data_IF_491891188329
#
_entry.id   IF_491891188329
#
_cell.length_a   1.000
_cell.length_b   1.000
_cell.length_c   1.000
_cell.angle_alpha   90.00
_cell.angle_beta   90.00
_cell.angle_gamma   90.00
#
_symmetry.space_group_name_H-M   'P 1'
#
loop_
_entity.id
_entity.type
_entity.pdbx_description
1 polymer ?
#
# COMPACT_ATOMS: atom_id res chain seq x y z
N UNK A 1 -8.17 15.36 16.31
CA UNK A 1 -8.71 13.93 15.34
C UNK A 1 -8.13 14.20 14.35
N UNK A 2 -7.83 12.89 13.62
CA UNK A 2 -7.29 12.73 11.91
C UNK A 2 -8.73 11.85 11.21
N UNK A 3 -8.76 12.54 9.99
CA UNK A 3 -9.29 11.50 9.53
C UNK A 3 -8.11 10.58 8.48
N UNK A 4 -8.01 9.62 8.71
CA UNK A 4 -6.67 8.78 7.46
C UNK A 4 -7.17 8.78 6.00
N UNK A 5 -7.26 9.94 5.41
CA UNK A 5 -8.60 10.18 4.36
C UNK A 5 -7.43 10.98 3.70
N UNK A 6 -6.40 10.91 2.56
CA UNK A 6 -5.62 12.20 2.07
C UNK A 6 -5.05 11.63 0.42
N UNK A 7 -5.37 11.93 -0.18
CA UNK A 7 -4.48 12.04 -1.32
C UNK A 7 -3.15 12.86 -1.56
N UNK A 8 -2.19 12.61 -2.56
CA UNK A 8 -1.37 13.37 -3.05
C UNK A 8 -0.99 14.63 -3.30
N UNK A 9 -2.52 14.65 -3.56
CA UNK A 9 -2.42 16.23 -4.12
C UNK A 9 -3.85 17.22 -2.91
N UNK A 10 -3.66 18.28 -3.23
CA UNK A 10 -4.53 18.97 -2.13
C UNK A 10 -5.49 19.91 -3.12
N UNK A 11 -6.24 20.49 -2.27
CA UNK A 11 -6.94 21.48 -2.91
C UNK A 11 -8.67 21.91 -2.91
N UNK A 12 -9.00 22.56 -2.92
CA UNK A 12 -10.45 22.73 -2.86
C UNK A 12 -11.65 22.24 -3.59
N UNK A 13 -11.13 22.10 -5.24
CA UNK A 13 -11.57 21.05 -6.10
C UNK A 13 -11.18 19.82 -6.50
N UNK A 14 -10.41 19.43 -5.22
CA UNK A 14 -10.35 17.84 -5.02
C UNK A 14 -11.14 17.57 -3.94
N UNK A 15 -11.95 18.39 -3.57
CA UNK A 15 -12.83 17.64 -2.50
C UNK A 15 -13.85 16.59 -2.09
N UNK A 16 -14.21 16.05 -2.20
CA UNK A 16 -15.47 14.54 -2.84
C UNK A 16 -15.95 14.59 -1.10
N UNK A 17 -17.17 14.25 -0.92
CA UNK A 17 -18.11 14.13 0.10
C UNK A 17 -17.99 12.79 0.43
N UNK A 18 -17.50 11.93 -0.46
CA UNK A 18 -17.10 10.24 -0.17
C UNK A 18 -15.54 9.65 0.49
N UNK A 19 -14.83 10.88 0.74
CA UNK A 19 -13.47 11.00 1.20
C UNK A 19 -12.83 10.12 2.57
N UNK A 20 -14.12 9.73 3.73
CA UNK A 20 -13.93 9.34 4.47
C UNK A 20 -14.55 8.06 4.76
N UNK A 21 -15.37 7.88 3.92
CA UNK A 21 -16.20 6.49 3.87
C UNK A 21 -15.39 5.73 3.80
N UNK A 22 -15.67 4.46 4.92
CA UNK A 22 -14.86 3.28 5.71
C UNK A 22 -13.24 3.71 5.72
N UNK A 23 -12.70 4.76 6.03
CA UNK A 23 -11.61 5.05 6.08
C UNK A 23 -11.50 5.50 7.69
N UNK A 24 -10.09 4.99 8.50
CA UNK A 24 -9.93 4.87 10.01
C UNK A 24 -9.79 6.42 10.41
N UNK A 25 -11.04 6.76 11.53
CA UNK A 25 -10.82 8.17 11.96
C UNK A 25 -10.01 8.32 13.23
N UNK A 26 -9.11 8.87 13.41
CA UNK A 26 -8.51 8.86 14.72
C UNK A 26 -8.92 10.22 15.35
N UNK A 27 -9.64 9.62 16.73
CA UNK A 27 -9.94 10.42 17.67
C UNK A 27 -8.72 10.30 19.04
N UNK A 28 -8.36 11.11 19.19
CA UNK A 28 -6.81 11.29 20.44
C UNK A 28 -7.81 11.87 21.65
N UNK A 29 -7.70 10.44 22.49
CA UNK A 29 -8.17 10.73 23.64
C UNK A 29 -6.86 11.80 24.42
N UNK A 30 -7.18 12.80 25.15
CA UNK A 30 -6.96 13.46 25.73
C UNK A 30 -7.18 13.13 27.52
N UNK A 31 -6.86 13.28 28.89
CA UNK A 31 -7.09 13.80 29.97
C UNK A 31 -8.43 14.76 30.34
N UNK A 32 -8.27 15.83 29.37
CA UNK A 32 -8.84 17.04 29.53
C UNK A 32 -10.17 17.56 28.49
N UNK A 33 -10.13 16.27 27.49
CA UNK A 33 -11.35 15.86 26.37
C UNK A 33 -12.45 15.47 27.45
N UNK A 34 -13.72 15.92 27.28
CA UNK A 34 -14.76 15.96 28.17
C UNK A 34 -15.54 14.69 27.02
N UNK A 35 -15.87 13.88 28.09
CA UNK A 35 -17.06 12.76 26.78
C UNK A 35 -17.49 13.03 26.04
N UNK A 36 -18.83 14.34 26.31
CA UNK A 36 -19.49 14.71 25.27
C UNK A 36 -18.82 15.38 23.74
N UNK A 37 -17.69 15.88 24.33
CA UNK A 37 -16.66 16.53 22.72
C UNK A 37 -16.26 15.01 22.58
N UNK A 38 -15.55 13.73 22.98
CA UNK A 38 -15.55 12.59 22.55
C UNK A 38 -16.68 12.16 21.59
N UNK A 39 -17.63 12.02 21.74
CA UNK A 39 -19.02 11.48 21.74
C UNK A 39 -19.42 11.92 20.61
N UNK A 40 -19.35 13.72 20.08
CA UNK A 40 -19.64 14.89 19.26
C UNK A 40 -18.59 14.31 18.08
N UNK A 41 -17.25 14.14 18.09
CA UNK A 41 -16.59 13.45 16.85
C UNK A 41 -16.40 12.35 16.25
N UNK A 42 -17.03 11.51 17.39
CA UNK A 42 -17.88 10.09 17.14
C UNK A 42 -18.27 10.00 16.40
N UNK A 43 -19.82 10.80 16.74
CA UNK A 43 -20.62 10.92 15.88
C UNK A 43 -20.80 11.29 14.84
N UNK A 44 -19.72 12.53 14.48
CA UNK A 44 -19.43 13.21 12.84
C UNK A 44 -18.64 12.16 11.99
N UNK A 45 -17.77 11.41 12.67
CA UNK A 45 -16.93 10.56 11.89
C UNK A 45 -18.18 9.05 11.14
N UNK A 46 -19.06 8.62 12.21
CA UNK A 46 -19.46 8.03 11.79
C UNK A 46 -20.92 8.26 10.78
N UNK A 47 -21.51 9.77 10.90
CA UNK A 47 -22.42 10.54 9.53
C UNK A 47 -21.30 10.71 8.39
N UNK A 48 -20.09 10.86 8.80
CA UNK A 48 -19.55 10.63 7.37
C UNK A 48 -18.58 9.02 6.94
N UNK A 49 -19.35 8.30 7.33
CA UNK A 49 -19.39 6.87 6.96
C UNK A 49 -17.56 6.43 7.35
N UNK A 50 -17.26 6.78 8.41
CA UNK A 50 -15.73 6.67 8.35
C UNK A 50 -15.64 5.45 9.70
N UNK A 51 -14.63 4.96 10.53
CA UNK A 51 -14.25 4.05 11.15
C UNK A 51 -13.74 4.84 12.34
N UNK A 52 -14.07 5.43 13.37
CA UNK A 52 -13.81 5.53 14.33
C UNK A 52 -12.97 4.88 15.23
N UNK A 53 -11.72 5.50 15.71
CA UNK A 53 -10.31 4.75 16.28
C UNK A 53 -10.29 5.69 17.14
N UNK A 54 -10.02 5.41 18.39
CA UNK A 54 -9.60 5.67 19.69
C UNK A 54 -8.24 5.54 20.00
N UNK A 55 -7.29 6.65 20.57
CA UNK A 55 -6.05 6.42 20.75
C UNK A 55 -5.22 7.64 21.31
N UNK A 56 -4.67 7.29 21.68
CA UNK A 56 -3.50 8.86 22.53
C UNK A 56 -3.01 9.33 21.91
N UNK A 57 -2.77 10.70 22.16
CA UNK A 57 -1.68 11.34 20.92
C UNK A 57 -0.37 10.59 20.28
N UNK A 58 -0.22 9.70 21.50
CA UNK A 58 1.71 9.06 21.55
C UNK A 58 1.01 7.93 20.83
N UNK A 59 0.24 7.17 21.15
CA UNK A 59 -0.14 6.05 19.89
C UNK A 59 -0.31 6.47 18.84
N UNK A 60 -0.98 7.48 18.27
CA UNK A 60 -1.06 8.19 17.17
C UNK A 60 0.11 8.12 16.57
N UNK A 61 0.64 8.92 16.98
CA UNK A 61 1.84 9.58 16.38
C UNK A 61 2.90 8.54 16.14
N UNK A 62 3.36 7.68 17.06
CA UNK A 62 3.77 6.67 17.16
C UNK A 62 3.76 5.09 15.58
N UNK A 63 2.41 5.69 15.97
CA UNK A 63 1.55 4.42 14.52
C UNK A 63 1.91 5.39 13.20
N UNK A 64 1.74 6.66 13.27
CA UNK A 64 1.70 7.17 11.70
C UNK A 64 2.99 7.45 10.93
N UNK A 65 4.03 7.52 12.60
CA UNK A 65 5.66 7.41 11.99
C UNK A 65 6.04 6.50 11.20
N UNK A 66 5.56 4.95 11.53
CA UNK A 66 5.79 4.07 10.94
C UNK A 66 4.98 3.30 9.73
N UNK A 67 3.28 4.23 9.64
CA UNK A 67 2.70 3.30 8.66
C UNK A 67 2.45 4.40 7.71
N UNK A 68 2.87 5.37 7.62
CA UNK A 68 2.96 7.16 6.76
C UNK A 68 3.84 8.03 6.90
N UNK A 69 4.25 8.52 7.50
CA UNK A 69 5.98 9.43 7.40
C UNK A 69 7.14 9.13 6.91
N UNK A 70 7.73 7.41 8.05
CA UNK A 70 8.76 6.92 7.56
C UNK A 70 8.55 6.67 5.87
N UNK A 71 7.17 5.74 5.90
CA UNK A 71 7.51 5.51 3.52
C UNK A 71 7.27 6.63 3.19
N UNK A 72 6.84 8.09 3.27
CA UNK A 72 7.23 8.85 2.82
C UNK A 72 8.59 9.70 2.33
N UNK A 73 9.48 9.48 3.61
CA UNK A 73 10.56 9.53 3.68
C UNK A 73 11.37 8.57 2.84
N UNK A 74 10.95 7.68 2.91
CA UNK A 74 12.05 6.67 1.92
C UNK A 74 11.44 6.31 0.87
N UNK A 75 10.45 6.29 0.32
CA UNK A 75 9.95 6.61 -1.23
C UNK A 75 10.58 7.83 -1.99
N UNK A 76 10.27 9.31 -1.38
CA UNK A 76 11.46 10.49 -1.47
C UNK A 76 13.17 10.24 -1.67
N UNK A 77 13.25 9.56 -1.04
CA UNK A 77 15.05 9.51 -1.16
C UNK A 77 15.06 8.55 -1.95
N UNK A 78 14.51 6.98 -2.32
CA UNK A 78 14.38 6.35 -3.13
C UNK A 78 14.39 6.98 -4.46
N UNK A 79 12.96 7.84 -4.94
CA UNK A 79 12.67 8.83 -6.01
C UNK A 79 14.29 9.70 -6.22
N UNK A 80 14.58 10.19 -5.52
CA UNK A 80 15.94 11.30 -5.36
C UNK A 80 17.15 10.51 -6.09
N UNK A 81 16.98 9.35 -5.75
CA UNK A 81 18.03 8.48 -6.75
C UNK A 81 18.32 8.86 -8.52
N UNK A 82 16.79 8.45 -8.49
CA UNK A 82 16.53 8.39 -10.36
C UNK A 82 16.16 9.72 -11.38
N UNK A 83 16.80 10.90 -10.27
CA UNK A 83 17.37 12.18 -10.93
C UNK A 83 18.94 12.00 -11.51
N UNK A 84 18.28 12.42 -13.16
CA UNK A 84 20.38 12.29 -13.37
C UNK A 84 20.73 10.74 -13.75
N UNK A 85 19.80 9.80 -13.38
CA UNK A 85 20.44 8.32 -13.28
C UNK A 85 19.80 8.28 -14.97
N UNK A 86 20.81 6.90 -15.01
CA UNK A 86 20.51 6.17 -16.85
C UNK A 86 19.68 5.33 -16.61
N UNK A 87 19.33 4.67 -17.59
CA UNK A 87 18.46 3.00 -17.43
C UNK A 87 16.78 3.11 -16.71
N UNK A 88 16.49 4.66 -16.72
CA UNK A 88 14.93 5.11 -15.78
C UNK A 88 13.70 4.65 -16.97
N UNK A 89 14.15 4.39 -17.74
CA UNK A 89 13.18 3.35 -18.73
C UNK A 89 12.99 2.19 -19.03
N UNK A 90 13.97 1.50 -17.99
CA UNK A 90 13.66 0.25 -17.68
C UNK A 90 12.51 0.57 -16.33
N UNK A 91 12.20 1.20 -15.79
CA UNK A 91 10.86 1.62 -14.87
C UNK A 91 10.10 0.44 -15.10
N UNK A 92 9.85 -0.78 -14.06
CA UNK A 92 8.64 -1.54 -14.00
C UNK A 92 7.16 -0.51 -12.91
N UNK A 93 6.45 -1.35 -12.72
CA UNK A 93 5.20 -0.71 -12.34
C UNK A 93 5.76 -0.97 -10.70
N UNK A 94 6.69 -2.00 -9.94
CA UNK A 94 6.94 -1.80 -8.84
C UNK A 94 7.82 -0.44 -8.03
N UNK A 95 8.68 -0.11 -8.98
CA UNK A 95 9.37 1.12 -9.11
C UNK A 95 8.27 2.09 -8.97
N UNK A 96 7.31 2.44 -9.70
CA UNK A 96 6.58 3.39 -9.91
C UNK A 96 5.89 3.65 -8.69
N UNK A 97 4.91 2.72 -8.26
CA UNK A 97 4.39 2.07 -6.97
C UNK A 97 4.96 2.68 -5.40
N UNK A 98 6.22 1.98 -5.16
CA UNK A 98 7.15 2.63 -4.01
C UNK A 98 7.43 3.76 -4.41
N UNK A 99 7.85 4.84 -5.34
CA UNK A 99 7.94 5.79 -5.14
C UNK A 99 7.11 7.11 -5.68
N UNK A 100 5.13 6.66 -5.76
CA UNK A 100 4.59 7.16 -6.11
C UNK A 100 3.94 8.32 -4.95
N UNK A 101 4.70 7.87 -3.41
CA UNK A 101 3.98 9.11 -2.60
C UNK A 101 5.36 10.45 -2.76
N UNK A 102 6.27 10.14 -3.25
CA UNK A 102 7.31 11.31 -3.45
C UNK A 102 6.81 12.47 -3.81
N UNK A 103 5.92 12.38 -5.24
CA UNK A 103 5.22 13.51 -5.98
C UNK A 103 4.70 14.53 -4.66
N UNK A 104 4.46 14.40 -3.50
CA UNK A 104 3.51 14.88 -2.76
C UNK A 104 3.64 16.30 -2.40
N UNK A 105 3.21 17.47 -2.16
CA UNK A 105 3.39 18.80 -1.54
C UNK A 105 4.50 18.93 -0.48
N UNK A 106 5.78 19.34 -0.79
CA UNK A 106 7.13 19.31 0.23
C UNK A 106 6.51 20.52 1.37
N UNK A 107 5.33 21.45 0.96
CA UNK A 107 5.37 22.55 2.36
C UNK A 107 4.91 21.96 3.12
N UNK A 108 3.65 20.96 3.01
CA UNK A 108 2.80 20.24 3.49
C UNK A 108 4.06 19.19 4.52
N UNK A 109 4.35 18.39 4.03
CA UNK A 109 5.49 17.37 4.33
C UNK A 109 6.09 17.54 5.51
N UNK A 110 7.16 19.34 5.49
CA UNK A 110 7.87 19.87 5.76
C UNK A 110 7.45 19.85 7.10
N UNK A 111 5.94 20.38 7.58
CA UNK A 111 5.56 20.90 8.77
C UNK A 111 4.87 19.25 9.71
N UNK A 112 4.68 18.38 8.71
CA UNK A 112 4.17 16.73 9.36
C UNK A 112 5.56 16.23 9.80
N UNK A 113 6.49 16.08 9.26
CA UNK A 113 7.76 15.66 9.58
C UNK A 113 8.25 16.28 10.88
N UNK A 114 8.65 17.59 10.62
CA UNK A 114 8.98 18.47 11.79
C UNK A 114 7.93 18.09 13.22
N UNK A 115 6.60 18.37 12.89
CA UNK A 115 5.75 18.05 14.39
C UNK A 115 6.07 16.37 14.79
N UNK A 116 6.21 15.36 13.73
CA UNK A 116 6.55 13.78 14.79
C UNK A 116 7.63 13.46 14.35
N UNK A 117 9.02 14.53 14.67
CA UNK A 117 10.46 14.37 14.11
C UNK A 117 10.78 13.18 15.49
N UNK A 118 10.77 12.86 16.28
CA UNK A 118 11.04 12.11 17.49
C UNK A 118 11.06 10.67 17.22
N UNK A 119 9.14 10.21 16.59
CA UNK A 119 8.90 8.93 16.63
C UNK A 119 9.46 8.57 15.08
N UNK A 120 9.53 9.64 14.29
CA UNK A 120 10.23 9.32 12.71
C UNK A 120 11.46 8.93 12.90
N UNK A 121 12.72 9.57 13.69
CA UNK A 121 13.86 8.93 14.04
C UNK A 121 13.95 7.26 14.41
N UNK A 122 13.18 7.07 15.63
CA UNK A 122 13.06 6.09 15.97
C UNK A 122 12.71 4.97 14.99
N UNK A 123 12.45 4.84 13.85
CA UNK A 123 11.47 4.40 12.76
C UNK A 123 13.12 4.39 11.64
N UNK A 124 13.05 5.66 11.60
CA UNK A 124 14.49 5.54 10.67
C UNK A 124 15.57 4.67 10.98
N UNK A 125 15.83 4.73 12.26
CA UNK A 125 17.38 4.35 13.21
C UNK A 125 17.30 2.44 12.77
N UNK A 126 16.09 2.04 13.48
CA UNK A 126 15.17 0.80 12.91
C UNK A 126 16.12 0.61 11.90
N UNK A 127 15.15 0.98 10.55
CA UNK A 127 15.70 0.80 9.11
C UNK A 127 17.13 1.15 8.72
N UNK A 128 18.00 2.32 9.21
CA UNK A 128 19.26 2.17 8.64
C UNK A 128 19.70 1.19 9.62
N UNK A 129 19.33 0.84 10.28
CA UNK A 129 20.35 -0.72 10.93
C UNK A 129 19.84 -1.95 10.32
N UNK A 130 18.84 -1.84 9.41
CA UNK A 130 18.82 -2.87 8.69
C UNK A 130 19.15 -2.55 7.31
N UNK A 131 19.33 -2.12 6.70
CA UNK A 131 19.70 -1.55 5.30
C UNK A 131 21.13 -1.44 5.74
N UNK A 132 22.15 -1.10 6.83
CA UNK A 132 23.48 -1.44 6.47
C UNK A 132 23.72 -3.00 6.81
N UNK A 133 23.29 -3.48 7.66
CA UNK A 133 22.93 -4.95 7.69
C UNK A 133 23.12 -5.58 6.10
N UNK A 134 22.14 -5.58 5.36
CA UNK A 134 21.88 -5.89 4.29
C UNK A 134 23.17 -5.64 2.94
N UNK A 135 23.27 -4.18 2.86
CA UNK A 135 24.84 -3.46 2.56
C UNK A 135 25.50 -4.24 2.80
N UNK A 136 26.19 -4.44 4.17
CA UNK A 136 27.37 -5.33 4.64
C UNK A 136 27.39 -7.10 3.98
N UNK A 137 25.83 -7.33 3.42
CA UNK A 137 26.28 -8.60 3.23
C UNK A 137 26.30 -8.52 2.21
N UNK A 138 25.49 -7.34 1.07
CA UNK A 138 26.11 -7.57 -0.53
C UNK A 138 27.79 -7.23 -0.49
N UNK A 139 28.18 -6.49 0.26
CA UNK A 139 29.47 -5.80 -0.51
C UNK A 139 30.52 -7.36 -0.33
N UNK A 140 30.15 -8.62 0.53
CA UNK A 140 30.80 -9.48 0.48
C UNK A 140 29.74 -11.05 0.78
N UNK A 141 29.36 -11.77 0.02
CA UNK A 141 28.34 -12.68 -0.25
C UNK A 141 29.48 -13.66 0.13
N UNK A 142 30.75 -13.79 0.56
CA UNK A 142 31.11 -15.27 0.41
C UNK A 142 31.56 -15.28 2.23
N UNK A 143 30.77 -13.92 3.07
CA UNK A 143 30.92 -13.96 4.25
C UNK A 143 29.94 -15.11 4.62
N UNK A 144 29.99 -15.57 5.81
CA UNK A 144 29.16 -16.74 6.59
C UNK A 144 28.27 -16.14 7.10
N UNK A 145 26.82 -16.32 6.60
CA UNK A 145 25.80 -15.32 7.12
C UNK A 145 25.02 -14.36 5.92
N UNK A 146 25.90 -14.39 5.20
CA UNK A 146 25.55 -13.16 4.03
C UNK A 146 24.03 -13.17 3.22
N UNK A 147 24.27 -14.53 2.70
CA UNK A 147 23.12 -15.11 2.54
C UNK A 147 22.00 -15.19 2.96
N UNK A 148 21.53 -15.78 3.99
CA UNK A 148 20.88 -15.50 5.04
C UNK A 148 20.44 -14.43 6.24
N UNK A 149 21.02 -13.46 5.88
CA UNK A 149 20.67 -12.07 6.40
C UNK A 149 19.77 -11.47 5.14
N UNK A 150 20.45 -11.86 3.85
CA UNK A 150 19.24 -11.44 2.54
C UNK A 150 17.83 -11.54 2.73
N UNK A 151 17.82 -13.15 2.55
CA UNK A 151 16.96 -14.39 2.88
C UNK A 151 15.58 -13.66 4.40
N UNK A 152 16.52 -13.35 5.13
CA UNK A 152 16.09 -12.71 6.56
C UNK A 152 15.25 -11.64 6.35
N UNK A 153 15.96 -10.54 5.59
CA UNK A 153 15.13 -9.49 5.21
C UNK A 153 14.03 -9.52 4.74
N UNK A 154 13.99 -10.51 3.77
CA UNK A 154 13.11 -10.21 2.56
C UNK A 154 11.67 -11.35 3.01
N UNK A 155 11.82 -12.23 4.21
CA UNK A 155 11.10 -12.94 4.98
C UNK A 155 10.62 -12.14 5.91
N UNK A 156 11.23 -11.10 6.40
CA UNK A 156 10.88 -10.19 7.14
C UNK A 156 9.83 -9.19 6.27
N UNK A 157 9.87 -9.04 5.19
CA UNK A 157 8.92 -8.00 4.74
C UNK A 157 8.01 -8.57 4.31
N UNK A 158 8.21 -10.37 3.47
CA UNK A 158 6.84 -10.53 3.45
C UNK A 158 5.63 -10.75 4.86
N UNK A 159 6.27 -11.16 5.50
CA UNK A 159 5.60 -11.14 7.18
C UNK A 159 5.01 -10.02 7.38
N UNK A 160 5.86 -8.67 6.98
CA UNK A 160 5.90 -7.16 7.25
C UNK A 160 4.01 -6.92 6.17
N UNK A 161 4.24 -7.95 5.28
CA UNK A 161 2.68 -7.30 4.38
C UNK A 161 1.89 -7.94 4.73
N UNK A 162 2.16 -9.20 5.19
CA UNK A 162 1.08 -10.50 5.81
C UNK A 162 0.23 -9.74 6.86
N UNK A 163 0.81 -8.88 7.37
CA UNK A 163 0.83 -8.53 8.69
C UNK A 163 -0.53 -7.06 8.38
N UNK A 164 -0.73 -6.49 7.25
CA UNK A 164 -1.48 -5.30 6.55
C UNK A 164 -2.86 -6.15 6.86
N UNK A 165 -4.47 -5.11 6.49
CA UNK A 165 -5.51 -5.82 6.81
C UNK A 165 -5.68 -5.74 5.73
N UNK A 166 -6.69 -6.73 4.93
CA UNK A 166 -7.56 -7.41 3.45
C UNK A 166 -9.17 -6.31 3.51
N UNK A 167 -9.23 -6.18 2.64
CA UNK A 167 -10.97 -5.96 2.12
C UNK A 167 -12.14 -5.77 3.45
N UNK A 168 -11.55 -7.39 3.85
CA UNK A 168 -12.83 -7.69 4.69
C UNK A 168 -12.18 -7.39 6.54
N UNK A 169 -10.88 -6.91 6.64
CA UNK A 169 -9.95 -7.32 7.78
C UNK A 169 -9.42 -9.15 7.69
N UNK A 170 -9.68 -9.57 6.61
CA UNK A 170 -8.96 -10.95 6.31
C UNK A 170 -7.12 -10.55 6.19
N UNK A 171 -6.75 -11.36 6.61
CA UNK A 171 -5.12 -11.22 6.62
C UNK A 171 -4.37 -11.73 4.90
N UNK A 172 -3.52 -10.44 4.40
CA UNK A 172 -3.42 -10.65 3.07
C UNK A 172 -2.94 -11.67 2.68
N UNK A 173 -2.45 -12.78 3.37
CA UNK A 173 -1.48 -14.14 3.36
C UNK A 173 -2.20 -15.33 2.89
N UNK A 174 -4.08 -15.28 2.40
CA UNK A 174 -4.62 -16.38 2.08
C UNK A 174 -5.21 -15.76 0.99
N UNK A 175 -4.73 -15.20 0.05
CA UNK A 175 -4.64 -14.92 -1.31
C UNK A 175 -3.99 -15.91 -2.32
N UNK A 176 -4.95 -16.89 -3.51
CA UNK A 176 -4.42 -17.06 -4.46
C UNK A 176 -4.28 -15.96 -5.60
N UNK A 177 -3.36 -15.78 -6.06
CA UNK A 177 -2.80 -14.63 -6.90
C UNK A 177 -2.66 -15.45 -8.49
N UNK A 178 -2.65 -14.86 -9.24
CA UNK A 178 -2.94 -15.79 -10.95
C UNK A 178 -3.26 -14.09 -12.22
N UNK A 179 -2.18 -14.53 -12.54
CA UNK A 179 -1.93 -13.18 -13.98
C UNK A 179 -2.40 -13.75 -15.10
N UNK A 180 -3.87 -12.52 -15.41
CA UNK A 180 -4.50 -12.87 -17.13
C UNK A 180 -3.64 -11.57 -17.74
N UNK A 181 -3.32 -12.62 -19.20
CA UNK A 181 -2.79 -11.50 -19.88
C UNK A 181 -4.35 -11.31 -21.07
N UNK A 182 -4.26 -9.55 -20.85
CA UNK A 182 -5.46 -9.01 -21.56
C UNK A 182 -5.17 -8.34 -22.82
N UNK A 183 -5.50 -8.55 -23.86
CA UNK A 183 -5.56 -7.47 -24.99
C UNK A 183 -6.12 -6.12 -24.55
N UNK A 184 -5.00 -5.37 -25.33
CA UNK A 184 -5.12 -3.92 -25.67
C UNK A 184 -6.32 -3.21 -26.48
N UNK A 185 -7.55 -3.54 -25.91
CA UNK A 185 -8.54 -3.49 -26.93
C UNK A 185 -9.78 -3.12 -25.97
N UNK A 186 -11.03 -1.97 -26.06
CA UNK A 186 -12.25 -1.64 -25.43
C UNK A 186 -12.91 -2.57 -24.62
N UNK A 187 -12.74 -2.92 -23.49
CA UNK A 187 -13.74 -3.62 -22.98
C UNK A 187 -13.33 -4.76 -22.65
N UNK A 188 -12.05 -5.31 -22.72
CA UNK A 188 -11.56 -6.50 -22.13
C UNK A 188 -11.50 -6.65 -20.97
N UNK A 189 -11.17 -5.18 -20.37
CA UNK A 189 -11.45 -5.65 -18.64
C UNK A 189 -12.62 -6.22 -18.09
N UNK A 190 -13.97 -5.44 -18.84
CA UNK A 190 -15.00 -5.85 -18.55
C UNK A 190 -15.41 -6.90 -18.87
N UNK A 191 -15.09 -7.05 -19.94
CA UNK A 191 -15.47 -8.98 -20.26
C UNK A 191 -14.90 -9.78 -19.33
N UNK A 192 -13.21 -9.80 -18.82
CA UNK A 192 -13.00 -10.75 -18.28
C UNK A 192 -13.92 -10.35 -16.48
N UNK A 193 -14.04 -9.51 -16.24
CA UNK A 193 -14.88 -9.10 -14.42
C UNK A 193 -16.06 -10.04 -14.70
N UNK A 194 -16.87 -9.55 -16.10
CA UNK A 194 -18.15 -9.89 -16.23
C UNK A 194 -18.17 -11.62 -16.35
N UNK A 195 -17.02 -11.92 -17.15
CA UNK A 195 -16.89 -13.96 -17.02
C UNK A 195 -16.81 -14.15 -15.13
N UNK A 196 -16.01 -13.85 -14.72
CA UNK A 196 -15.64 -14.04 -13.33
C UNK A 196 -17.10 -13.86 -12.87
N UNK A 197 -17.99 -12.90 -12.76
CA UNK A 197 -18.82 -12.96 -12.17
C UNK A 197 -19.84 -13.71 -12.36
N UNK A 198 -19.85 -14.42 -13.42
CA UNK A 198 -21.10 -15.72 -13.75
C UNK A 198 -20.30 -16.73 -13.82
N UNK A 199 -19.04 -16.92 -13.54
CA UNK A 199 -18.44 -17.95 -12.36
C UNK A 199 -18.85 -18.45 -11.19
N UNK A 200 -18.94 -16.98 -10.84
CA UNK A 200 -19.56 -16.66 -9.34
C UNK A 200 -18.19 -16.44 -8.51
N UNK A 201 -17.13 -16.20 -8.74
CA UNK A 201 -16.04 -15.62 -7.94
C UNK A 201 -15.92 -14.33 -7.88
N UNK A 202 -15.45 -13.94 -6.51
CA UNK A 202 -15.27 -12.98 -6.04
C UNK A 202 -13.46 -12.39 -6.31
N UNK A 203 -13.52 -10.99 -6.82
CA UNK A 203 -11.80 -10.30 -6.67
C UNK A 203 -11.73 -9.69 -5.60
N UNK A 204 -10.86 -10.66 -4.46
CA UNK A 204 -10.35 -9.80 -3.43
C UNK A 204 -9.39 -8.53 -3.73
N UNK A 205 -8.75 -8.63 -4.70
CA UNK A 205 -7.76 -7.75 -4.89
C UNK A 205 -7.25 -7.54 -6.47
N UNK A 206 -6.98 -6.38 -7.39
CA UNK A 206 -6.59 -6.24 -9.09
C UNK A 206 -5.07 -5.67 -8.70
N UNK A 207 -4.23 -5.55 -9.32
CA UNK A 207 -3.56 -5.03 -10.07
C UNK A 207 -3.27 -4.82 -11.69
N UNK A 208 -3.34 -3.91 -12.45
CA UNK A 208 -2.92 -3.70 -14.03
C UNK A 208 -1.80 -3.26 -14.31
N UNK A 209 -0.90 -4.38 -15.04
CA UNK A 209 0.49 -3.59 -15.97
C UNK A 209 0.36 -3.98 -16.79
N UNK A 210 1.00 -2.62 -17.35
CA UNK A 210 1.08 -2.20 -18.90
C UNK A 210 2.81 -2.22 -19.04
N UNK A 211 3.03 -3.14 -20.06
CA UNK A 211 4.48 -3.57 -20.59
C UNK A 211 4.71 -2.30 -21.67
N UNK A 212 5.59 -1.36 -21.54
CA UNK A 212 6.15 -0.46 -22.64
C UNK A 212 6.78 -0.72 -23.44
N UNK A 213 5.68 -0.82 -24.78
CA UNK A 213 5.87 -1.15 -25.85
C UNK A 213 4.86 -2.36 -26.48
N UNK A 214 4.08 -3.24 -25.71
CA UNK A 214 3.29 -4.66 -25.82
C UNK A 214 2.00 -4.26 -26.21
N UNK A 215 1.25 -4.49 -26.92
CA UNK A 215 -0.12 -4.14 -26.88
C UNK A 215 -0.79 -5.25 -26.03
N UNK A 216 -0.61 -5.15 -24.60
CA UNK A 216 -0.82 -6.41 -23.83
C UNK A 216 -0.77 -6.30 -22.52
N UNK A 217 -2.22 -6.21 -21.67
CA UNK A 217 -2.15 -5.86 -20.37
C UNK A 217 -1.67 -7.28 -19.15
N UNK A 218 -1.31 -6.92 -18.42
CA UNK A 218 -1.29 -8.42 -17.21
C UNK A 218 -2.35 -7.72 -15.67
N UNK A 219 -3.31 -8.29 -15.91
CA UNK A 219 -4.13 -8.46 -15.24
C UNK A 219 -3.93 -9.15 -13.79
N UNK A 220 -3.22 -9.07 -12.55
CA UNK A 220 -3.11 -10.15 -11.06
C UNK A 220 -4.39 -9.96 -10.46
N UNK A 221 -5.24 -10.87 -10.58
CA UNK A 221 -6.35 -10.91 -9.99
C UNK A 221 -5.78 -11.77 -8.85
N UNK A 222 -6.16 -11.48 -7.21
CA UNK A 222 -6.15 -12.22 -6.03
C UNK A 222 -7.60 -12.64 -5.53
N UNK A 223 -8.14 -13.94 -5.77
CA UNK A 223 -8.80 -14.91 -5.12
C UNK A 223 -9.18 -15.25 -3.70
N UNK A 224 -10.02 -16.01 -3.33
CA UNK A 224 -10.06 -16.92 -2.04
C UNK A 224 -9.10 -18.10 -2.50
N UNK A 225 -8.19 -19.16 -1.65
CA UNK A 225 -7.42 -20.16 -2.50
C UNK A 225 -8.48 -21.60 -2.58
N UNK A 226 -9.62 -21.01 -2.05
CA UNK A 226 -10.41 -22.33 -2.31
C UNK A 226 -11.07 -22.16 -3.77
N UNK A 227 -10.78 -21.53 -4.26
CA UNK A 227 -11.68 -21.29 -5.48
C UNK A 227 -10.86 -20.32 -7.12
N UNK A 228 -9.51 -20.67 -6.72
CA UNK A 228 -8.30 -20.52 -7.70
C UNK A 228 -8.07 -21.64 -8.74
N UNK A 229 -8.33 -22.77 -8.54
CA UNK A 229 -7.95 -23.85 -10.02
C UNK A 229 -9.78 -23.56 -10.44
N UNK A 230 -10.59 -23.39 -10.00
CA UNK A 230 -11.92 -23.21 -10.36
C UNK A 230 -11.82 -22.35 -11.89
N UNK A 231 -11.17 -20.63 -11.02
CA UNK A 231 -11.06 -19.38 -11.77
C UNK A 231 -10.35 -20.03 -13.54
N UNK A 232 -9.03 -20.50 -13.01
CA UNK A 232 -8.26 -20.59 -14.10
C UNK A 232 -8.62 -21.83 -14.83
N UNK A 233 -9.37 -22.73 -15.17
CA UNK A 233 -9.97 -23.77 -15.32
C UNK A 233 -11.45 -22.92 -16.33
N UNK A 234 -12.20 -22.22 -15.63
CA UNK A 234 -13.27 -21.80 -16.56
C UNK A 234 -12.88 -20.69 -17.35
N UNK A 235 -11.85 -19.60 -16.96
CA UNK A 235 -11.50 -18.81 -17.53
C UNK A 235 -10.43 -19.20 -19.29
N UNK A 236 -9.66 -20.26 -18.83
CA UNK A 236 -9.03 -20.81 -20.00
C UNK A 236 -9.96 -21.58 -20.74
N UNK A 237 -11.03 -21.91 -20.39
CA UNK A 237 -12.04 -22.42 -21.51
C UNK A 237 -13.02 -21.45 -22.05
N UNK A 238 -12.84 -20.39 -21.86
CA UNK A 238 -13.41 -19.25 -22.15
C UNK A 238 -12.34 -18.29 -23.27
N UNK A 239 -10.85 -19.02 -23.23
CA UNK A 239 -10.09 -18.45 -24.01
C UNK A 239 -8.86 -17.13 -23.65
N UNK A 240 -9.47 -17.11 -22.28
CA UNK A 240 -7.74 -16.23 -21.62
C UNK A 240 -6.62 -17.17 -21.35
N UNK A 241 -6.04 -16.37 -21.68
CA UNK A 241 -4.19 -16.73 -21.29
C UNK A 241 -3.90 -16.48 -19.80
N UNK A 242 -3.32 -17.35 -19.12
CA UNK A 242 -2.76 -16.52 -17.81
C UNK A 242 -1.04 -16.78 -18.23
N UNK A 243 -0.36 -16.42 -17.63
CA UNK A 243 1.36 -15.70 -17.56
C UNK A 243 1.72 -16.83 -16.57
#
# INVERSE_FOLDING_TARGET
SHPMAGREKGGAATGRADIFVARPWVIATQPQASDEALQLVEQLALDLEAIPVRLSPLEHDRAVALVSHTPQLVSSLLAARLVGATGVELAGQGLRDTVRIAASDPKLWVQILGANASEIVTVLKSLESDLGAVIEALEDLSKPGALATLDQTIVNGNRGVESLPGKHGSRISQYSTFVVMIGDQPGELARLFNEIGEVGINVEDLKLEHSPGAQIGLVELSVLPGVGDRLVSELTARGWRFA
#
